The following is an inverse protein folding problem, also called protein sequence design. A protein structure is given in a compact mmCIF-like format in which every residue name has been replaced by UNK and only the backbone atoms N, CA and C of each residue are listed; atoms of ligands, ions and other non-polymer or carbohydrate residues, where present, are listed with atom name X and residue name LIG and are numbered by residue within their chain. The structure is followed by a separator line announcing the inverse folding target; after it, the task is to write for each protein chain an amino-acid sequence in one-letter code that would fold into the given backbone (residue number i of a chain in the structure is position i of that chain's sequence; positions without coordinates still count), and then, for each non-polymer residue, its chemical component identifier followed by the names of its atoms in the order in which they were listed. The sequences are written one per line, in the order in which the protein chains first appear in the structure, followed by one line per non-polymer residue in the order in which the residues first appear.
data_IF_156546552208
#
_entry.id   IF_156546552208
#
_cell.length_a   1.000
_cell.length_b   1.000
_cell.length_c   1.000
_cell.angle_alpha   90.00
_cell.angle_beta   90.00
_cell.angle_gamma   90.00
#
_symmetry.space_group_name_H-M   'P 1'
#
loop_
_entity.id
_entity.type
_entity.pdbx_description
1 polymer ?
#
# COMPACT_ATOMS: atom_id res chain seq x y z
N UNK A 1 -7.09 3.63 -16.96
CA UNK A 1 -8.14 2.90 -16.58
C UNK A 1 -8.49 2.73 -15.30
N UNK A 2 -8.88 3.44 -14.05
CA UNK A 2 -9.07 3.78 -12.49
C UNK A 2 -10.38 2.76 -12.42
N UNK A 3 -10.11 1.32 -11.27
CA UNK A 3 -11.44 0.64 -11.02
C UNK A 3 -10.95 1.52 -9.55
N UNK A 4 -12.37 2.09 -9.37
CA UNK A 4 -12.68 2.74 -8.07
C UNK A 4 -13.55 2.21 -7.65
N UNK A 5 -13.46 0.93 -6.74
CA UNK A 5 -14.41 0.28 -6.00
C UNK A 5 -14.94 1.25 -5.30
N UNK A 6 -16.05 1.27 -5.61
CA UNK A 6 -16.97 1.84 -4.31
C UNK A 6 -17.87 0.11 -4.05
N UNK A 7 -17.45 -0.09 -2.39
CA UNK A 7 -18.33 -1.20 -1.96
C UNK A 7 -18.65 -2.71 -3.00
N UNK A 8 -17.58 -3.48 -3.42
CA UNK A 8 -17.29 -4.68 -4.03
C UNK A 8 -17.63 -5.71 -2.86
N UNK A 9 -18.59 -6.07 -2.21
CA UNK A 9 -19.02 -7.11 -1.59
C UNK A 9 -18.74 -8.38 -2.43
N UNK A 10 -18.25 -9.57 -2.66
CA UNK A 10 -17.32 -10.35 -3.07
C UNK A 10 -17.99 -11.32 -2.75
N UNK A 11 -19.26 -12.11 -2.82
CA UNK A 11 -19.75 -13.25 -2.46
C UNK A 11 -18.73 -14.65 -3.31
N UNK A 12 -17.80 -15.12 -2.51
CA UNK A 12 -17.07 -15.84 -3.33
C UNK A 12 -16.94 -17.49 -3.00
N UNK A 13 -17.63 -18.57 -3.87
CA UNK A 13 -17.94 -20.00 -3.67
C UNK A 13 -16.17 -20.57 -3.11
N UNK A 14 -16.54 -21.70 -2.57
CA UNK A 14 -15.02 -21.88 -2.01
C UNK A 14 -13.95 -22.36 -2.96
N UNK A 15 -13.76 -22.15 -4.10
CA UNK A 15 -13.02 -22.04 -5.36
C UNK A 15 -12.86 -21.58 -6.17
N UNK A 16 -13.08 -20.54 -6.13
CA UNK A 16 -12.89 -19.00 -7.08
C UNK A 16 -11.75 -18.30 -6.49
N UNK A 17 -10.94 -18.10 -7.86
CA UNK A 17 -9.73 -16.85 -7.74
C UNK A 17 -10.21 -15.67 -8.55
N UNK A 18 -10.49 -14.90 -7.82
CA UNK A 18 -10.77 -13.24 -8.37
C UNK A 18 -9.56 -12.46 -8.50
N UNK A 19 -9.11 -12.00 -9.86
CA UNK A 19 -7.97 -11.10 -10.19
C UNK A 19 -8.61 -10.06 -10.14
N UNK A 20 -8.11 -9.13 -9.90
CA UNK A 20 -8.24 -7.29 -9.41
C UNK A 20 -7.41 -6.40 -10.28
N UNK A 21 -7.49 -5.98 -11.24
CA UNK A 21 -6.64 -5.45 -12.27
C UNK A 21 -7.61 -4.63 -13.17
N UNK A 22 -6.80 -3.47 -13.87
CA UNK A 22 -7.65 -3.00 -15.17
C UNK A 22 -6.92 -3.79 -16.67
N UNK A 23 -7.52 -4.59 -17.15
CA UNK A 23 -7.28 -5.35 -18.32
C UNK A 23 -6.33 -4.40 -19.59
N UNK A 24 -5.21 -4.21 -19.51
CA UNK A 24 -4.66 -3.73 -20.26
C UNK A 24 -4.45 -4.95 -21.58
N UNK A 25 -5.24 -4.39 -23.12
CA UNK A 25 -5.16 -5.12 -24.22
C UNK A 25 -4.45 -5.08 -24.43
N UNK A 26 -3.76 -6.90 -24.52
CA UNK A 26 -2.26 -6.53 -25.43
C UNK A 26 -2.57 -6.56 -27.34
N UNK A 27 -2.04 -5.52 -27.66
CA UNK A 27 -2.29 -5.37 -29.09
C UNK A 27 -1.33 -6.29 -29.41
N UNK A 28 -2.12 -7.53 -29.95
CA UNK A 28 -1.26 -8.67 -31.15
C UNK A 28 -1.28 -7.53 -32.46
N UNK A 29 0.33 -6.98 -32.21
CA UNK A 29 0.67 -6.71 -33.59
C UNK A 29 0.81 -8.02 -34.19
N UNK A 30 -0.20 -8.18 -35.23
CA UNK A 30 -0.14 -9.58 -36.68
C UNK A 30 1.39 -10.41 -36.78
N UNK A 31 1.32 -11.27 -36.15
CA UNK A 31 2.20 -12.18 -37.08
C UNK A 31 2.07 -12.30 -38.78
N UNK A 32 2.09 -11.08 -39.66
CA UNK A 32 2.51 -11.45 -41.10
C UNK A 32 3.31 -12.46 -41.16
N UNK A 33 3.27 -13.77 -41.23
CA UNK A 33 4.30 -14.75 -41.52
C UNK A 33 4.63 -15.04 -42.94
N UNK A 34 6.10 -14.28 -43.17
CA UNK A 34 6.30 -14.02 -44.60
C UNK A 34 7.56 -14.72 -44.24
N UNK A 35 7.84 -16.08 -45.28
CA UNK A 35 9.13 -16.78 -44.91
C UNK A 35 10.02 -15.85 -46.11
N UNK A 36 11.39 -15.98 -45.70
CA UNK A 36 12.38 -15.85 -46.62
C UNK A 36 13.33 -14.10 -47.01
N UNK A 37 14.30 -14.40 -46.63
CA UNK A 37 14.85 -13.59 -47.28
C UNK A 37 16.19 -12.79 -46.15
N UNK A 38 17.81 -13.50 -46.03
CA UNK A 38 18.87 -12.62 -45.34
C UNK A 38 18.88 -11.22 -46.12
N UNK A 39 19.43 -10.80 -44.80
CA UNK A 39 19.81 -8.91 -45.47
C UNK A 39 19.83 -8.25 -44.15
N UNK A 40 21.44 -8.20 -43.72
CA UNK A 40 22.31 -6.95 -43.34
C UNK A 40 21.54 -6.37 -41.60
N UNK A 41 22.49 -6.27 -41.25
CA UNK A 41 22.11 -5.36 -39.97
C UNK A 41 21.93 -3.86 -40.51
N UNK A 42 21.29 -2.98 -39.58
CA UNK A 42 21.98 -1.72 -39.07
C UNK A 42 20.75 -1.40 -37.79
N UNK A 43 20.96 -1.48 -36.54
CA UNK A 43 20.04 -0.69 -36.06
C UNK A 43 20.79 1.13 -35.80
N UNK A 44 20.80 1.59 -36.25
CA UNK A 44 20.61 2.92 -36.10
C UNK A 44 19.69 3.54 -34.98
N UNK A 45 20.39 3.99 -33.68
CA UNK A 45 19.78 4.64 -32.63
C UNK A 45 20.68 4.81 -31.18
N UNK A 46 21.55 5.80 -31.96
CA UNK A 46 22.47 6.51 -30.72
C UNK A 46 21.77 7.96 -30.33
N UNK A 47 21.20 7.46 -29.11
CA UNK A 47 20.55 8.84 -28.44
C UNK A 47 21.15 8.95 -27.18
N UNK A 48 22.17 9.54 -26.62
CA UNK A 48 22.65 9.77 -25.64
C UNK A 48 23.89 10.68 -25.46
N UNK A 49 23.67 11.71 -24.15
CA UNK A 49 23.96 13.21 -24.18
C UNK A 49 23.57 14.35 -24.06
N UNK A 50 23.41 14.83 -23.01
CA UNK A 50 23.09 16.39 -23.00
C UNK A 50 23.05 16.99 -21.10
N UNK A 51 24.33 16.41 -21.33
CA UNK A 51 24.68 17.21 -19.78
C UNK A 51 24.72 18.96 -19.77
N UNK A 52 24.40 19.49 -18.51
CA UNK A 52 24.28 21.16 -18.47
C UNK A 52 23.58 21.45 -17.41
N UNK A 53 23.68 22.01 -16.39
CA UNK A 53 24.37 23.11 -16.07
C UNK A 53 24.31 23.78 -14.22
N UNK A 54 25.45 23.23 -13.26
CA UNK A 54 24.46 24.31 -11.82
C UNK A 54 25.11 25.43 -12.04
N UNK A 55 24.37 25.93 -11.74
CA UNK A 55 24.79 27.97 -11.27
C UNK A 55 23.44 27.94 -9.89
N UNK A 56 23.49 28.93 -8.87
CA UNK A 56 24.35 28.88 -7.87
C UNK A 56 23.30 29.77 -6.87
N UNK A 57 23.22 29.47 -5.57
CA UNK A 57 22.96 30.37 -4.38
C UNK A 57 24.72 31.03 -3.77
N UNK A 58 24.32 32.03 -3.90
CA UNK A 58 25.48 33.05 -3.15
C UNK A 58 23.86 33.08 -1.90
N UNK A 59 24.24 34.04 -0.45
CA UNK A 59 23.81 34.43 0.59
C UNK A 59 24.25 33.89 1.90
N UNK A 60 24.98 35.03 2.05
CA UNK A 60 25.55 34.75 3.90
C UNK A 60 25.13 35.46 4.51
N UNK A 61 25.21 34.82 6.38
CA UNK A 61 25.34 35.24 7.41
C UNK A 61 25.46 34.30 8.54
N UNK A 62 27.09 34.01 8.76
CA UNK A 62 27.74 35.05 9.88
C UNK A 62 26.47 34.86 11.56
N UNK A 63 27.17 34.24 12.44
CA UNK A 63 26.71 34.92 13.76
C UNK A 63 27.24 33.73 14.60
N UNK A 64 28.49 34.32 15.08
CA UNK A 64 29.33 33.60 16.39
C UNK A 64 28.55 33.86 17.94
N UNK A 65 29.33 32.53 19.12
CA UNK A 65 29.05 32.72 19.64
C UNK A 65 28.22 32.00 20.62
N UNK A 66 28.25 31.52 21.95
CA UNK A 66 29.36 31.11 23.13
C UNK A 66 28.86 30.69 24.40
N UNK A 67 30.02 30.22 24.80
CA UNK A 67 30.38 29.75 25.92
C UNK A 67 29.34 29.54 26.94
N UNK A 68 29.44 28.74 28.25
CA UNK A 68 29.14 28.51 28.95
C UNK A 68 28.24 28.24 30.20
N UNK A 69 28.12 27.22 30.48
CA UNK A 69 27.96 26.81 32.38
C UNK A 69 26.91 27.53 33.38
N UNK A 70 26.64 26.17 34.31
CA UNK A 70 26.07 26.43 35.55
C UNK A 70 24.63 26.48 35.61
N UNK A 71 24.28 25.91 36.03
CA UNK A 71 23.96 25.22 37.82
C UNK A 71 23.23 26.38 38.72
N UNK A 72 21.85 25.38 39.12
CA UNK A 72 21.15 25.93 40.03
C UNK A 72 19.66 25.40 40.24
N UNK A 73 19.63 23.99 41.57
CA UNK A 73 18.55 24.19 41.90
C UNK A 73 17.52 24.93 42.57
N UNK A 74 16.24 25.40 42.82
CA UNK A 74 15.72 25.69 44.23
C UNK A 74 14.19 25.89 43.49
N UNK A 75 13.69 24.93 44.41
CA UNK A 75 12.11 25.57 45.14
C UNK A 75 11.51 26.65 44.88
N UNK A 76 9.72 26.27 44.72
CA UNK A 76 9.01 27.51 45.50
C UNK A 76 8.05 27.45 44.42
N UNK A 77 6.58 27.50 43.95
CA UNK A 77 5.42 27.24 45.17
C UNK A 77 4.86 28.55 44.87
N UNK A 78 3.99 28.87 44.25
CA UNK A 78 2.82 30.26 43.97
C UNK A 78 2.07 29.57 43.07
N UNK A 79 0.51 29.56 43.81
CA UNK A 79 -0.72 29.48 42.85
C UNK A 79 -0.93 30.98 41.89
N UNK A 80 -0.75 30.79 40.44
CA UNK A 80 -2.08 31.89 39.91
C UNK A 80 -3.13 30.97 39.33
N UNK A 81 -4.29 31.53 39.93
CA UNK A 81 -5.79 31.70 39.58
C UNK A 81 -5.74 32.05 38.17
N UNK A 82 -6.48 32.06 37.08
CA UNK A 82 -7.56 32.59 36.11
C UNK A 82 -6.52 32.26 34.66
N UNK A 83 -7.25 31.07 34.43
CA UNK A 83 -7.03 30.80 32.88
C UNK A 83 -8.34 29.70 32.58
N UNK A 84 -9.12 29.39 32.69
CA UNK A 84 -10.27 28.73 31.83
C UNK A 84 -9.35 28.03 30.40
N UNK A 85 -8.70 27.27 31.10
CA UNK A 85 -8.55 26.17 29.40
C UNK A 85 -9.46 25.83 28.99
N UNK A 86 -10.10 26.62 27.39
CA UNK A 86 -11.50 26.24 26.95
C UNK A 86 -11.38 24.56 27.07
N UNK A 87 -12.22 24.16 27.55
CA UNK A 87 -12.58 22.40 27.67
C UNK A 87 -12.05 22.29 26.02
N UNK A 88 -11.04 21.30 25.55
CA UNK A 88 -11.02 20.82 24.26
C UNK A 88 -12.90 20.13 23.96
N UNK A 89 -13.11 20.49 22.92
CA UNK A 89 -14.10 20.33 22.21
C UNK A 89 -15.03 19.11 22.93
N UNK A 90 -15.94 18.99 23.69
CA UNK A 90 -16.28 18.26 24.51
C UNK A 90 -17.25 17.15 23.56
N UNK A 91 -16.61 16.14 23.04
CA UNK A 91 -16.23 14.79 22.29
C UNK A 91 -17.74 14.14 23.34
N UNK A 92 -18.59 14.29 23.32
CA UNK A 92 -19.88 13.75 24.32
C UNK A 92 -20.00 12.09 23.60
N UNK A 93 -19.48 10.98 24.66
CA UNK A 93 -19.54 9.54 23.82
C UNK A 93 -20.95 9.33 23.50
N UNK A 94 -21.86 8.91 22.01
CA UNK A 94 -22.80 8.54 21.99
C UNK A 94 -22.57 6.72 21.89
N UNK A 95 -21.87 6.44 21.73
CA UNK A 95 -21.56 4.82 22.06
C UNK A 95 -20.32 4.37 23.04
N UNK A 96 -20.09 2.97 22.98
CA UNK A 96 -18.86 2.61 23.35
C UNK A 96 -18.05 1.70 22.86
N UNK A 97 -18.41 1.46 21.34
CA UNK A 97 -18.12 0.60 20.91
C UNK A 97 -18.04 1.87 19.40
N UNK A 98 -16.44 1.92 19.23
CA UNK A 98 -16.37 2.88 17.28
C UNK A 98 -15.74 1.83 16.57
N UNK A 99 -16.01 1.55 15.79
CA UNK A 99 -15.64 0.88 14.06
C UNK A 99 -15.23 2.22 13.20
N UNK A 100 -14.03 1.97 12.43
CA UNK A 100 -14.15 3.21 11.54
C UNK A 100 -14.68 3.17 10.48
N UNK A 101 -15.59 3.90 10.58
CA UNK A 101 -16.66 3.98 9.63
C UNK A 101 -16.43 5.66 8.61
N UNK A 102 -17.52 5.15 7.62
CA UNK A 102 -17.39 7.01 5.95
C UNK A 102 -18.02 7.96 6.46
N UNK A 103 -18.31 8.48 8.34
CA UNK A 103 -18.65 9.54 8.70
C UNK A 103 -17.60 10.29 9.49
N UNK A 104 -16.79 9.21 9.74
CA UNK A 104 -15.26 9.97 10.52
C UNK A 104 -15.45 9.97 11.64
N UNK A 105 -16.31 9.89 13.16
CA UNK A 105 -16.62 10.78 13.89
C UNK A 105 -16.23 9.66 14.83
N UNK A 106 -15.47 10.33 16.15
CA UNK A 106 -15.23 9.75 16.89
C UNK A 106 -16.01 9.62 17.89
N UNK A 107 -16.78 8.57 18.42
CA UNK A 107 -17.82 7.90 18.83
C UNK A 107 -17.57 8.08 20.24
N UNK A 108 -16.70 7.70 20.55
CA UNK A 108 -16.12 6.74 21.99
C UNK A 108 -15.66 7.66 22.39
N UNK A 109 -14.92 8.83 21.82
CA UNK A 109 -14.20 10.31 22.28
C UNK A 109 -13.24 9.96 23.00
N UNK A 110 -12.17 8.41 22.49
CA UNK A 110 -10.85 7.83 22.54
C UNK A 110 -9.85 8.59 21.91
N UNK A 111 -10.30 9.65 20.97
CA UNK A 111 -9.30 10.74 20.16
C UNK A 111 -9.37 10.32 18.98
N UNK A 112 -9.38 9.15 18.06
CA UNK A 112 -9.41 9.04 16.58
C UNK A 112 -11.22 8.03 16.20
N UNK A 113 -11.03 8.63 14.90
CA UNK A 113 -12.29 7.10 14.56
C UNK A 113 -11.73 5.92 14.87
N UNK A 114 -12.85 5.23 15.37
CA UNK A 114 -12.28 3.65 15.61
C UNK A 114 -12.04 3.59 17.33
N UNK A 115 -11.56 2.64 17.37
CA UNK A 115 -11.17 2.10 19.00
C UNK A 115 -9.60 1.98 18.96
N UNK A 116 -8.97 3.12 20.11
CA UNK A 116 -7.27 2.87 20.02
C UNK A 116 -6.90 1.27 20.46
N UNK A 117 -8.13 1.44 21.30
CA UNK A 117 -7.16 -0.07 22.26
C UNK A 117 -7.39 -1.59 21.59
N UNK A 118 -8.47 -1.71 20.61
CA UNK A 118 -8.77 -2.45 19.45
C UNK A 118 -8.05 -2.45 18.57
N UNK A 119 -7.42 -1.82 18.57
CA UNK A 119 -6.39 -1.92 17.19
C UNK A 119 -4.64 -1.62 17.47
N UNK A 120 -4.37 -1.96 16.24
CA UNK A 120 -2.52 -2.36 15.85
C UNK A 120 -2.53 -1.21 14.62
N UNK A 121 -1.48 0.28 15.07
CA UNK A 121 -1.24 0.73 14.31
C UNK A 121 0.21 0.41 13.66
N UNK A 122 -0.16 1.14 12.04
CA UNK A 122 1.58 1.36 11.50
C UNK A 122 1.54 2.46 10.71
N UNK A 123 3.10 2.67 10.80
CA UNK A 123 3.02 3.96 10.18
C UNK A 123 4.27 3.33 9.06
N UNK A 124 4.76 4.14 8.20
CA UNK A 124 5.90 4.44 7.34
C UNK A 124 7.39 4.77 8.44
N UNK A 125 7.13 5.59 9.63
CA UNK A 125 8.15 6.13 10.37
C UNK A 125 8.41 5.30 11.30
N UNK A 126 7.01 4.15 11.61
CA UNK A 126 7.25 3.09 12.65
C UNK A 126 8.43 2.05 12.77
N UNK A 127 8.13 0.71 13.71
CA UNK A 127 9.22 0.14 13.69
C UNK A 127 8.31 -1.36 14.11
N UNK A 128 9.21 -2.22 13.21
CA UNK A 128 9.10 -3.75 13.09
C UNK A 128 9.46 -4.50 14.65
N UNK A 129 10.07 -3.42 15.59
CA UNK A 129 10.47 -3.99 17.05
C UNK A 129 9.13 -3.71 18.08
N UNK A 130 8.09 -2.67 17.35
CA UNK A 130 7.25 -1.68 18.77
C UNK A 130 6.00 -2.92 18.93
N UNK A 131 5.22 -2.42 19.85
CA UNK A 131 3.80 -2.98 20.05
C UNK A 131 2.97 -3.00 19.20
N UNK A 132 2.95 -2.11 18.69
CA UNK A 132 2.05 -1.36 17.54
C UNK A 132 0.49 -0.64 18.32
N UNK A 133 1.25 -0.40 18.91
CA UNK A 133 0.21 1.10 19.69
C UNK A 133 0.50 2.70 19.30
N UNK A 134 -0.49 2.97 19.28
CA UNK A 134 -0.85 4.34 18.41
C UNK A 134 0.51 5.39 18.45
N UNK A 135 0.86 5.24 20.06
CA UNK A 135 2.06 6.12 20.38
C UNK A 135 3.47 5.15 19.95
N UNK A 136 3.79 3.74 19.57
CA UNK A 136 4.69 3.48 19.58
C UNK A 136 4.44 2.17 17.81
N UNK A 137 4.18 2.83 16.54
CA UNK A 137 3.39 1.80 15.86
C UNK A 137 4.30 0.61 14.56
N UNK A 138 3.70 0.14 14.30
CA UNK A 138 4.72 -1.12 13.54
C UNK A 138 4.79 -0.09 12.02
N UNK A 139 6.07 -1.35 11.68
CA UNK A 139 6.44 -0.66 10.63
C UNK A 139 5.91 -0.98 9.22
N UNK A 140 5.93 -2.17 9.02
CA UNK A 140 5.15 -3.14 7.75
C UNK A 140 3.73 -3.67 8.46
N UNK A 141 3.05 -3.27 7.38
CA UNK A 141 1.61 -4.37 7.30
C UNK A 141 1.07 -5.36 7.77
N UNK A 142 2.65 -6.77 7.51
CA UNK A 142 2.66 -7.87 7.77
C UNK A 142 2.98 -8.05 8.95
N UNK A 143 3.99 -7.30 9.72
CA UNK A 143 3.95 -7.38 11.26
C UNK A 143 2.74 -6.64 11.91
N UNK A 144 2.12 -5.66 10.98
CA UNK A 144 0.48 -5.56 12.20
C UNK A 144 -0.48 -6.29 11.71
N UNK A 145 -0.50 -6.92 10.84
CA UNK A 145 -1.46 -8.10 10.61
C UNK A 145 -1.33 -9.48 11.09
N UNK A 146 0.13 -9.50 11.64
CA UNK A 146 0.79 -10.72 12.55
C UNK A 146 -0.13 -10.21 14.13
N UNK A 147 0.23 -9.26 14.46
CA UNK A 147 -0.23 -8.57 15.85
C UNK A 147 -2.10 -8.70 16.26
N UNK A 148 -2.54 -8.21 14.75
CA UNK A 148 -3.84 -8.26 14.92
C UNK A 148 -4.50 -9.76 15.08
N UNK A 149 -3.59 -10.28 14.35
CA UNK A 149 -4.31 -12.03 14.26
C UNK A 149 -4.27 -12.09 15.33
N UNK A 150 -2.92 -11.99 16.08
CA UNK A 150 -2.90 -12.98 17.34
C UNK A 150 -3.44 -12.39 18.74
N UNK A 151 -3.99 -11.07 18.75
CA UNK A 151 -4.90 -10.15 19.55
C UNK A 151 -6.08 -9.55 19.27
N UNK A 152 -6.76 -10.40 18.48
CA UNK A 152 -7.99 -10.15 17.58
C UNK A 152 -8.82 -8.77 17.81
N UNK A 153 -7.31 -7.59 16.76
CA UNK A 153 -7.47 -6.55 16.94
C UNK A 153 -7.74 -6.04 15.38
N UNK A 154 -8.21 -4.74 15.04
CA UNK A 154 -7.91 -4.15 13.69
C UNK A 154 -6.82 -3.50 13.27
N UNK A 155 -6.59 -3.40 12.08
CA UNK A 155 -5.31 -2.97 12.03
C UNK A 155 -5.51 -1.22 11.32
N UNK A 156 -5.03 -0.06 12.14
CA UNK A 156 -4.83 1.43 11.08
C UNK A 156 -3.83 1.58 10.91
N UNK A 157 -4.09 1.85 9.55
CA UNK A 157 -2.98 2.10 8.50
C UNK A 157 -2.93 4.07 8.51
N UNK A 158 -1.88 3.76 8.99
CA UNK A 158 -1.07 5.83 8.61
C UNK A 158 -1.23 5.59 6.91
N UNK A 159 -1.66 7.19 6.73
CA UNK A 159 -1.20 7.81 4.80
C UNK A 159 0.59 7.22 4.56
N UNK A 160 0.79 6.97 3.44
CA UNK A 160 1.93 6.73 3.21
C UNK A 160 2.52 5.65 2.19
N UNK A 161 3.26 5.21 1.78
CA UNK A 161 3.46 4.60 0.84
C UNK A 161 4.57 3.33 1.26
N UNK A 162 3.72 2.09 2.16
CA UNK A 162 4.43 0.86 1.47
C UNK A 162 4.70 0.13 0.72
N UNK A 163 6.15 -0.18 1.16
CA UNK A 163 6.51 -0.93 -0.40
C UNK A 163 6.94 -2.49 0.04
N UNK A 164 5.59 -3.37 0.39
CA UNK A 164 5.80 -4.60 0.62
C UNK A 164 4.81 -5.44 -0.39
N UNK A 165 4.55 -6.51 0.03
CA UNK A 165 3.32 -7.59 -0.53
C UNK A 165 2.84 -7.57 1.05
N UNK A 166 1.53 -7.52 1.06
CA UNK A 166 0.48 -7.64 1.89
C UNK A 166 -0.32 -8.88 1.88
N UNK A 167 -0.11 -10.16 2.41
CA UNK A 167 -0.90 -11.27 2.65
C UNK A 167 -2.00 -11.28 3.85
N UNK A 168 -3.20 -11.50 3.64
CA UNK A 168 -4.25 -11.77 4.52
C UNK A 168 -4.27 -13.40 4.37
N UNK A 169 -4.53 -13.78 5.26
CA UNK A 169 -4.71 -15.39 5.95
C UNK A 169 -4.69 -15.82 6.86
N UNK A 170 -5.71 -14.80 8.24
CA UNK A 170 -6.66 -15.54 8.65
C UNK A 170 -8.08 -14.87 8.62
N UNK A 171 -9.00 -14.97 9.36
CA UNK A 171 -10.40 -15.03 9.33
C UNK A 171 -10.76 -13.57 10.35
N UNK A 172 -11.55 -12.52 9.72
CA UNK A 172 -11.71 -11.90 10.36
C UNK A 172 -10.86 -10.18 10.71
N UNK A 173 -10.00 -10.43 9.69
CA UNK A 173 -8.89 -9.49 9.69
C UNK A 173 -9.78 -8.29 8.98
N UNK A 174 -9.20 -6.82 9.46
CA UNK A 174 -9.76 -5.74 9.50
C UNK A 174 -8.58 -4.82 9.02
N UNK A 175 -8.34 -4.06 7.64
CA UNK A 175 -7.61 -2.75 7.29
C UNK A 175 -8.09 -1.54 7.14
N UNK A 176 -8.21 -0.72 8.23
CA UNK A 176 -8.66 0.39 7.98
C UNK A 176 -7.48 1.59 7.41
N UNK A 177 -7.55 2.15 6.56
CA UNK A 177 -7.13 3.31 6.03
C UNK A 177 -6.84 4.56 5.92
N UNK A 178 -5.88 5.57 5.51
CA UNK A 178 -7.27 7.26 5.60
C UNK A 178 -6.44 7.95 7.13
N UNK A 179 -5.82 7.41 7.54
CA UNK A 179 -4.96 7.70 9.22
C UNK A 179 -4.03 8.62 8.49
N UNK A 180 -3.92 10.40 9.52
CA UNK A 180 -2.84 10.96 9.31
C UNK A 180 -2.15 10.77 10.88
N UNK A 181 -1.18 9.71 10.48
CA UNK A 181 -0.58 9.68 11.96
C UNK A 181 0.13 10.58 12.23
N UNK A 182 0.59 12.18 11.62
CA UNK A 182 1.41 12.94 12.31
C UNK A 182 0.31 13.88 12.44
N UNK A 183 -0.51 13.90 12.24
CA UNK A 183 -1.76 14.87 12.64
C UNK A 183 -2.72 14.05 13.58
N UNK A 184 -2.24 13.52 15.01
CA UNK A 184 -3.35 12.69 15.77
C UNK A 184 -3.79 11.23 15.51
N UNK A 185 -3.72 10.45 14.75
CA UNK A 185 -4.13 9.59 13.71
C UNK A 185 -6.00 10.17 13.36
N UNK A 186 -5.95 11.11 12.92
CA UNK A 186 -7.34 11.66 12.45
C UNK A 186 -7.29 11.11 11.00
N UNK A 187 -8.93 10.77 10.88
CA UNK A 187 -8.80 9.38 9.73
C UNK A 187 -10.02 10.56 8.54
N UNK A 188 -9.64 9.90 7.14
CA UNK A 188 -10.21 10.92 5.85
C UNK A 188 -10.29 10.21 4.78
N UNK A 189 -10.91 10.66 3.34
CA UNK A 189 -10.60 9.99 2.72
C UNK A 189 -9.54 9.44 1.78
N UNK A 190 -7.99 9.83 2.44
CA UNK A 190 -7.48 9.55 1.65
C UNK A 190 -6.90 7.96 2.04
N UNK A 191 -6.17 7.43 1.24
CA UNK A 191 -5.33 6.15 1.12
C UNK A 191 -3.95 6.04 1.25
N UNK A 192 -4.23 5.13 2.27
CA UNK A 192 -2.81 4.23 2.42
C UNK A 192 -2.15 3.55 1.36
N UNK A 193 -0.68 3.67 0.49
CA UNK A 193 -0.55 3.15 -0.93
C UNK A 193 -0.18 2.33 -0.68
N UNK A 194 -0.52 0.88 -1.31
CA UNK A 194 0.66 -0.41 -1.01
C UNK A 194 1.34 -0.63 -2.34
N UNK A 195 2.60 -0.53 -2.60
CA UNK A 195 3.38 -0.33 -4.30
C UNK A 195 4.40 -1.24 -3.97
N UNK A 196 4.64 -2.89 -4.05
CA UNK A 196 5.40 -3.07 -3.66
C UNK A 196 6.64 -3.20 -5.27
N UNK A 197 7.90 -3.31 -5.09
CA UNK A 197 8.20 -3.30 -6.11
C UNK A 197 8.41 -4.84 -7.31
N UNK A 198 7.69 -5.47 -6.61
CA UNK A 198 7.32 -7.30 -7.58
C UNK A 198 6.18 -7.76 -7.10
N UNK A 199 5.67 -8.77 -7.60
CA UNK A 199 4.12 -9.12 -7.06
C UNK A 199 3.40 -8.73 -6.87
N UNK A 200 2.04 -9.13 -6.18
CA UNK A 200 1.04 -8.37 -6.48
C UNK A 200 0.71 -7.89 -5.15
N UNK A 201 0.36 -6.65 -4.92
CA UNK A 201 0.47 -5.79 -3.80
C UNK A 201 -0.82 -6.16 -2.70
N UNK A 202 -1.56 -6.93 -3.11
CA UNK A 202 -2.82 -7.42 -1.95
C UNK A 202 -2.93 -8.80 -2.12
N UNK A 203 -2.79 -10.12 -1.16
CA UNK A 203 -3.01 -11.46 -1.51
C UNK A 203 -4.08 -11.38 -0.31
N UNK A 204 -5.57 -12.17 -0.32
CA UNK A 204 -6.52 -12.91 0.62
C UNK A 204 -6.65 -14.19 0.20
N UNK A 205 -6.39 -15.33 1.12
CA UNK A 205 -6.02 -16.47 0.89
C UNK A 205 -6.83 -17.53 1.76
N UNK A 206 -7.40 -18.28 1.55
CA UNK A 206 -7.97 -19.14 2.42
C UNK A 206 -8.44 -18.75 3.49
N UNK A 207 -9.25 -17.39 3.03
CA UNK A 207 -10.37 -16.46 4.60
C UNK A 207 -11.85 -16.11 4.53
N UNK A 208 -12.23 -16.74 5.56
CA UNK A 208 -13.43 -15.92 6.02
C UNK A 208 -13.86 -15.15 6.57
N UNK A 209 -14.40 -13.87 6.35
CA UNK A 209 -14.25 -12.25 6.56
C UNK A 209 -12.93 -11.73 6.30
N UNK A 210 -12.83 -10.85 5.24
CA UNK A 210 -11.52 -10.09 5.33
C UNK A 210 -12.39 -8.52 4.66
N UNK A 211 -11.49 -7.24 5.86
CA UNK A 211 -12.39 -5.81 5.29
C UNK A 211 -11.28 -5.11 4.93
N UNK A 212 -11.25 -4.45 3.87
CA UNK A 212 -10.11 -3.88 3.14
C UNK A 212 -10.82 -2.03 2.63
N UNK A 213 -10.04 -1.57 3.52
CA UNK A 213 -10.91 0.28 3.14
C UNK A 213 -9.85 0.99 3.28
N UNK A 214 -10.10 1.85 2.56
CA UNK A 214 -9.21 2.98 1.83
C UNK A 214 -7.83 3.07 1.65
N UNK A 215 -7.52 1.53 1.15
CA UNK A 215 -5.88 1.61 0.44
C UNK A 215 -5.78 1.58 -0.98
N UNK A 216 -4.90 2.34 -1.38
CA UNK A 216 -4.53 2.54 -3.12
C UNK A 216 -3.69 1.10 -3.19
N UNK A 217 -3.80 -0.04 -4.27
CA UNK A 217 -3.12 -1.03 -4.30
C UNK A 217 -2.80 -0.93 -5.81
N UNK A 218 -1.13 -0.74 -6.05
CA UNK A 218 -0.33 -0.32 -7.11
C UNK A 218 0.67 -1.59 -7.26
N UNK A 219 0.17 -2.39 -8.55
CA UNK A 219 1.29 -3.02 -9.02
C UNK A 219 2.42 -2.78 -9.83
N UNK A 220 3.43 -2.86 -9.53
CA UNK A 220 4.48 -3.13 -10.38
C UNK A 220 4.08 -3.57 -12.17
N UNK A 221 4.99 -3.23 -13.03
CA UNK A 221 4.72 -3.84 -14.40
C UNK A 221 5.76 -5.12 -14.36
N UNK A 222 4.79 -5.90 -15.19
CA UNK A 222 5.59 -7.49 -15.61
C UNK A 222 6.80 -7.23 -16.46
N UNK A 223 7.65 -7.91 -15.36
CA UNK A 223 8.98 -7.48 -16.55
C UNK A 223 9.79 -8.91 -17.25
N UNK A 224 9.26 -10.05 -16.48
CA UNK A 224 9.73 -11.23 -17.67
C UNK A 224 8.47 -11.94 -18.76
N UNK A 225 8.60 -12.24 -19.47
CA UNK A 225 7.77 -12.91 -20.49
C UNK A 225 6.40 -13.43 -20.28
N UNK A 226 5.27 -13.44 -20.39
CA UNK A 226 4.16 -13.74 -19.49
C UNK A 226 3.48 -13.44 -18.41
N UNK A 227 5.01 -12.20 -17.50
CA UNK A 227 4.17 -12.20 -16.09
C UNK A 227 3.11 -11.12 -16.64
N UNK A 228 2.08 -10.94 -15.81
CA UNK A 228 0.90 -10.45 -15.32
C UNK A 228 1.38 -9.32 -14.31
N UNK A 229 0.45 -7.82 -14.63
CA UNK A 229 0.10 -7.19 -13.31
C UNK A 229 -1.17 -7.00 -12.85
N UNK A 230 -0.87 -7.31 -11.30
CA UNK A 230 -2.37 -8.39 -10.37
C UNK A 230 -1.72 -6.77 -9.47
N UNK A 231 -3.15 -6.13 -9.42
CA UNK A 231 -3.33 -4.85 -8.05
C UNK A 231 -3.93 -6.32 -6.62
N UNK A 232 -4.84 -6.86 -6.89
CA UNK A 232 -5.47 -7.89 -5.65
C UNK A 232 -5.24 -8.91 -6.59
N UNK A 233 -5.31 -10.26 -5.65
CA UNK A 233 -5.65 -11.27 -5.38
C UNK A 233 -6.11 -12.15 -4.35
N UNK A 234 -7.74 -12.66 -4.81
CA UNK A 234 -8.54 -13.16 -3.44
C UNK A 234 -8.89 -14.81 -3.70
N UNK A 235 -8.26 -15.76 -3.24
CA UNK A 235 -8.22 -17.30 -3.52
C UNK A 235 -8.83 -17.77 -2.29
N UNK A 236 -9.90 -18.56 -3.18
CA UNK A 236 -10.48 -19.58 -1.57
C UNK A 236 -11.38 -18.73 -0.81
N UNK A 237 -11.26 -17.78 -0.63
CA UNK A 237 -12.57 -17.08 0.53
C UNK A 237 -13.31 -16.56 0.54
N UNK A 238 -14.08 -16.13 1.34
CA UNK A 238 -15.82 -15.74 1.44
C UNK A 238 -15.22 -14.27 2.30
N UNK A 239 -16.63 -13.81 2.72
CA UNK A 239 -16.89 -12.66 2.90
C UNK A 239 -16.01 -11.66 3.02
N UNK A 240 -15.34 -11.27 1.70
CA UNK A 240 -14.48 -9.94 1.45
C UNK A 240 -15.34 -8.96 1.14
N UNK A 241 -14.80 -7.88 1.94
CA UNK A 241 -15.42 -6.91 1.29
C UNK A 241 -14.19 -5.77 1.41
N UNK A 242 -14.45 -4.61 0.38
CA UNK A 242 -13.41 -4.25 -0.59
C UNK A 242 -14.39 -2.79 -0.52
N UNK A 243 -14.00 -2.01 0.96
CA UNK A 243 -14.60 -0.31 1.15
C UNK A 243 -13.84 0.46 0.10
N UNK A 244 -14.36 1.66 -0.22
CA UNK A 244 -12.97 3.07 -1.14
C UNK A 244 -11.85 2.34 -1.12
N UNK A 245 -11.23 1.31 -1.95
CA UNK A 245 -10.22 0.89 -1.80
C UNK A 245 -9.88 1.38 -3.86
N UNK A 246 -8.64 1.22 -4.39
CA UNK A 246 -8.22 1.41 -5.53
C UNK A 246 -7.43 0.37 -5.80
N UNK A 247 -7.73 -0.29 -7.27
CA UNK A 247 -6.90 -1.75 -7.57
C UNK A 247 -6.45 -1.15 -8.99
N UNK A 248 -4.96 -0.75 -8.91
CA UNK A 248 -3.96 -0.59 -10.21
C UNK A 248 -3.05 -1.25 -10.37
N UNK A 249 -3.63 -1.66 -11.36
CA UNK A 249 -2.63 -2.73 -12.59
C UNK A 249 -1.49 -1.82 -13.21
N UNK A 250 -0.43 -2.04 -13.85
CA UNK A 250 0.21 -1.63 -14.55
C UNK A 250 0.15 -2.64 -16.26
N UNK A 251 1.00 -2.60 -16.91
CA UNK A 251 1.03 -3.03 -18.04
C UNK A 251 1.75 -5.13 -17.62
N UNK A 252 1.20 -5.91 -18.24
CA UNK A 252 1.85 -7.06 -18.46
C UNK A 252 3.11 -6.89 -19.17
N UNK A 253 4.43 -8.09 -19.03
CA UNK A 253 5.33 -8.12 -20.35
C UNK A 253 4.29 -9.16 -21.23
N UNK A 254 5.74 -9.18 -22.59
CA UNK A 254 5.00 -9.41 -23.48
C UNK A 254 4.85 -10.97 -23.38
N UNK A 255 4.14 -11.57 -23.81
CA UNK A 255 4.25 -13.26 -24.30
C UNK A 255 5.27 -14.33 -24.25
N UNK A 256 5.68 -14.96 -23.51
CA UNK A 256 6.61 -16.12 -24.27
C UNK A 256 6.75 -16.51 -25.14
N UNK A 257 8.36 -16.06 -26.27
CA UNK A 257 7.80 -17.04 -27.30
C UNK A 257 7.80 -18.44 -27.52
N UNK A 258 6.94 -18.79 -29.00
CA UNK A 258 7.02 -20.18 -29.00
C UNK A 258 7.95 -21.07 -29.19
N UNK A 259 8.18 -22.37 -28.82
CA UNK A 259 8.64 -23.02 -29.39
C UNK A 259 9.24 -23.34 -30.63
N UNK A 260 10.25 -23.25 -31.21
CA UNK A 260 10.84 -23.41 -32.68
C UNK A 260 9.89 -25.06 -32.96
N UNK A 261 9.54 -25.16 -34.45
CA UNK A 261 9.45 -25.85 -34.98
C UNK A 261 10.05 -27.30 -34.49
N UNK A 262 9.42 -28.54 -34.62
CA UNK A 262 10.57 -29.95 -34.73
C UNK A 262 10.98 -29.76 -36.23
N UNK A 263 12.27 -30.04 -36.75
CA UNK A 263 12.68 -30.08 -37.68
C UNK A 263 12.20 -31.41 -38.41
N UNK A 264 11.83 -31.12 -39.40
CA UNK A 264 10.86 -32.02 -40.40
C UNK A 264 12.42 -33.00 -41.02
N UNK A 265 12.90 -34.40 -40.34
CA UNK A 265 13.43 -34.59 -41.39
C UNK A 265 12.98 -35.49 -42.17
N UNK A 266 13.09 -34.87 -43.67
CA UNK A 266 12.70 -35.81 -45.06
C UNK A 266 13.87 -37.07 -44.42
N UNK A 267 13.38 -38.35 -44.54
CA UNK A 267 13.87 -39.59 -45.02
C UNK A 267 15.05 -39.48 -46.30
N UNK A 268 16.32 -40.50 -45.73
CA UNK A 268 17.30 -39.56 -47.39
C UNK A 268 16.31 -40.70 -48.03
N UNK A 269 16.32 -40.45 -49.37
CA UNK A 269 15.91 -41.63 -50.30
C UNK A 269 17.59 -42.62 -50.38
N UNK A 270 16.83 -44.08 -50.25
CA UNK A 270 17.33 -44.80 -50.72
C UNK A 270 17.89 -44.90 -52.06
N UNK A 271 19.08 -44.82 -52.51
CA UNK A 271 19.44 -45.40 -53.91
C UNK A 271 19.45 -46.88 -54.27
#
# INVERSE_FOLDING_TARGET
MHISAQALRALIGSTSLVLLGATAACSSDSFDGHPGGSGAASASGTGGEGSGGASGMGGASTGSGGSSTGGGSSTGGGSNTGGAAGSPPQCTPTGTEDRPDDDFTDENCDGIDGTAAQAVFVAPSGSDSADGSMATPVHTLKKAIALAKANAKDVYVCNGTYTENVVIDADDVALFGGYDCDNGWSRSHERAVVAPAQGVPLRIDNVNGAFVDHLELVAPPGVAPGESSIAGAIVDSTDIVLNRSAFIAANGANGKAGAAAAAVTTPAMAG
#
